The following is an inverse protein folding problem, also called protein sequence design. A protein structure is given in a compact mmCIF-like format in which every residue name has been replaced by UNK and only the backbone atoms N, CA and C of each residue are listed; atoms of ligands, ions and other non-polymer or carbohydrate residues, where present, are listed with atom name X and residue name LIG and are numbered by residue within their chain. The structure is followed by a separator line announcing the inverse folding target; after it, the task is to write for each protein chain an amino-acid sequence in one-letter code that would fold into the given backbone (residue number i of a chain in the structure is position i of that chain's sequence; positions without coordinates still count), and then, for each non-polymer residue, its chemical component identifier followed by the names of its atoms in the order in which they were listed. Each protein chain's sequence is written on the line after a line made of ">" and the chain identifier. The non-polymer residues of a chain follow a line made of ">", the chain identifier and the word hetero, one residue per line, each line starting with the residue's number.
data_IF_222165627184
#
_entry.id   IF_222165627184
#
_cell.length_a   1.000
_cell.length_b   1.000
_cell.length_c   1.000
_cell.angle_alpha   90.00
_cell.angle_beta   90.00
_cell.angle_gamma   90.00
#
_symmetry.space_group_name_H-M   'P 1'
#
loop_
_entity.id
_entity.type
_entity.pdbx_description
1 polymer ?
#
# COMPACT_ATOMS: atom_id res chain seq x y z
N UNK A 1 -20.40 29.64 -15.61
CA UNK A 1 -20.57 28.32 -15.15
C UNK A 1 -19.57 27.47 -15.25
N UNK A 2 -19.34 27.07 -14.05
CA UNK A 2 -18.53 26.08 -13.46
C UNK A 2 -18.65 24.57 -14.25
N UNK A 3 -17.94 24.52 -15.20
CA UNK A 3 -17.96 22.94 -15.84
C UNK A 3 -17.61 22.30 -14.86
N UNK A 4 -18.63 21.02 -13.95
CA UNK A 4 -18.38 19.79 -12.59
C UNK A 4 -17.26 19.22 -14.12
N UNK A 5 -15.79 19.76 -13.44
CA UNK A 5 -15.06 18.68 -13.97
C UNK A 5 -14.32 16.82 -13.07
N UNK A 6 -15.54 16.51 -12.79
CA UNK A 6 -15.48 15.56 -12.09
C UNK A 6 -14.88 14.13 -13.18
N UNK A 7 -13.69 13.71 -13.31
CA UNK A 7 -13.10 12.30 -13.39
C UNK A 7 -13.82 11.29 -12.50
N UNK A 8 -13.74 9.98 -13.32
CA UNK A 8 -14.12 8.82 -12.43
C UNK A 8 -12.96 8.79 -11.40
N UNK A 9 -13.43 8.11 -10.28
CA UNK A 9 -12.78 7.46 -9.13
C UNK A 9 -12.84 6.26 -9.18
N UNK A 10 -11.29 5.79 -9.60
CA UNK A 10 -10.68 4.15 -9.26
C UNK A 10 -10.39 3.90 -7.42
N UNK A 11 -10.75 3.22 -7.14
CA UNK A 11 -10.53 2.58 -5.60
C UNK A 11 -9.61 1.52 -6.12
N UNK A 12 -9.02 1.00 -5.53
CA UNK A 12 -7.66 -0.23 -5.72
C UNK A 12 -7.60 -0.30 -3.94
N UNK A 13 -8.22 -1.81 -3.63
CA UNK A 13 -7.54 -2.23 -2.45
C UNK A 13 -6.97 -3.46 -2.56
N UNK A 14 -5.60 -3.65 -2.06
CA UNK A 14 -4.70 -5.30 -2.19
C UNK A 14 -4.83 -5.02 -0.35
N UNK A 15 -5.50 -6.76 -0.22
CA UNK A 15 -5.49 -7.78 0.54
C UNK A 15 -4.46 -7.93 1.29
N UNK A 16 -4.09 -7.45 2.81
CA UNK A 16 -3.24 -7.65 3.30
C UNK A 16 -1.68 -7.21 2.84
N UNK A 17 -1.92 -5.85 2.12
CA UNK A 17 -0.37 -5.46 1.83
C UNK A 17 0.66 -5.05 2.72
N UNK A 18 0.23 -4.89 4.00
CA UNK A 18 1.11 -4.27 4.97
C UNK A 18 1.79 -5.80 5.56
N UNK A 19 2.93 -5.71 5.83
CA UNK A 19 3.75 -6.69 6.46
C UNK A 19 4.52 -6.06 7.49
N UNK A 20 5.63 -7.38 8.25
CA UNK A 20 6.61 -6.91 9.06
C UNK A 20 8.03 -6.94 8.48
N UNK A 21 9.00 -5.76 9.22
CA UNK A 21 9.75 -6.06 7.85
C UNK A 21 10.73 -7.51 8.94
N UNK A 22 11.08 -8.45 7.24
CA UNK A 22 11.80 -9.94 7.55
C UNK A 22 12.88 -9.69 7.08
N UNK A 23 14.12 -11.14 7.16
CA UNK A 23 15.43 -11.13 6.22
C UNK A 23 15.00 -11.55 4.95
N UNK A 24 14.73 -10.68 3.78
CA UNK A 24 14.36 -10.69 2.35
C UNK A 24 15.64 -11.17 1.76
N UNK A 25 16.45 -11.49 2.18
CA UNK A 25 17.67 -12.42 1.04
C UNK A 25 17.13 -13.47 1.07
N UNK A 26 16.11 -14.51 2.32
CA UNK A 26 15.80 -15.95 1.64
C UNK A 26 15.19 -15.75 0.41
N UNK A 27 14.43 -15.08 -0.32
CA UNK A 27 13.42 -14.69 -1.41
C UNK A 27 14.12 -14.00 -2.46
N UNK A 28 14.74 -12.77 -2.03
CA UNK A 28 15.67 -12.03 -3.24
C UNK A 28 16.94 -11.50 -2.56
N UNK A 29 18.02 -12.09 -3.31
CA UNK A 29 18.91 -12.11 -2.98
C UNK A 29 19.81 -10.51 -3.05
N UNK A 30 20.18 -10.43 -1.93
CA UNK A 30 20.87 -8.61 -2.10
C UNK A 30 19.83 -7.65 -1.30
N UNK A 31 18.40 -8.26 -0.80
CA UNK A 31 16.99 -6.92 -0.25
C UNK A 31 17.59 -6.81 1.09
N UNK A 32 17.96 -7.30 2.01
CA UNK A 32 18.93 -7.33 3.45
C UNK A 32 17.31 -6.95 4.25
N UNK A 33 17.31 -6.59 5.25
CA UNK A 33 15.71 -6.57 6.02
C UNK A 33 14.80 -5.61 5.48
N UNK A 34 13.78 -5.65 5.22
CA UNK A 34 12.78 -5.35 4.62
C UNK A 34 11.19 -5.65 4.59
N UNK A 35 10.51 -5.01 4.29
CA UNK A 35 8.67 -5.22 3.98
C UNK A 35 8.84 -6.53 2.96
N UNK A 36 7.80 -6.82 2.35
CA UNK A 36 7.44 -7.87 1.39
C UNK A 36 7.12 -6.79 0.16
N UNK A 37 6.34 -5.69 0.45
CA UNK A 37 6.52 -4.54 -0.75
C UNK A 37 7.56 -3.60 -0.72
N UNK A 38 8.44 -3.40 0.25
CA UNK A 38 9.63 -2.44 0.18
C UNK A 38 10.01 -3.45 -0.65
N UNK A 39 10.57 -4.70 -0.92
CA UNK A 39 11.28 -5.59 -1.11
C UNK A 39 11.36 -5.79 -2.67
N UNK A 40 10.07 -5.85 -3.04
CA UNK A 40 9.36 -5.94 -4.58
C UNK A 40 9.24 -4.84 -5.19
N UNK A 41 9.72 -5.17 -6.22
CA UNK A 41 9.81 -4.41 -7.48
C UNK A 41 8.25 -3.49 -8.45
N UNK A 42 7.99 -2.55 -8.01
CA UNK A 42 7.00 -1.84 -8.13
C UNK A 42 6.31 -0.86 -8.60
N UNK A 43 7.07 -0.55 -10.05
CA UNK A 43 6.92 0.51 -10.59
C UNK A 43 6.38 1.37 -10.67
N UNK A 44 4.39 0.88 -10.89
CA UNK A 44 3.52 1.65 -11.17
C UNK A 44 2.95 2.31 -9.85
N UNK A 45 3.21 1.44 -8.37
CA UNK A 45 2.60 2.24 -7.79
C UNK A 45 4.23 3.20 -6.83
N UNK A 46 4.71 2.65 -6.96
CA UNK A 46 6.34 3.95 -7.25
C UNK A 46 5.77 5.31 -7.74
N UNK A 47 5.00 4.77 -9.35
CA UNK A 47 5.03 6.17 -9.70
C UNK A 47 4.12 7.02 -9.35
N UNK A 48 2.97 6.20 -9.00
CA UNK A 48 1.38 6.58 -8.25
C UNK A 48 1.92 7.30 -7.20
N UNK A 49 2.90 6.84 -5.98
CA UNK A 49 3.47 7.84 -4.78
C UNK A 49 4.48 8.91 -5.48
N UNK A 50 5.15 8.73 -6.20
CA UNK A 50 5.75 10.11 -6.64
C UNK A 50 5.01 11.01 -7.20
N UNK A 51 4.39 10.95 -8.32
CA UNK A 51 3.14 11.76 -8.64
C UNK A 51 1.81 12.34 -7.76
N UNK A 52 1.89 11.91 -6.58
CA UNK A 52 0.77 11.72 -6.09
C UNK A 52 0.46 12.22 -4.20
N UNK A 53 -0.82 11.34 -3.40
CA UNK A 53 -0.12 11.63 -1.93
C UNK A 53 -0.20 10.82 -1.31
N UNK A 54 0.78 10.52 -0.41
CA UNK A 54 0.73 8.99 0.41
C UNK A 54 0.69 9.57 2.15
N UNK A 55 0.09 8.01 2.66
CA UNK A 55 -0.34 8.28 3.60
C UNK A 55 -0.63 7.14 4.46
N UNK A 56 -0.73 6.44 5.93
CA UNK A 56 -0.91 5.50 6.39
C UNK A 56 -2.41 5.63 6.84
N UNK A 57 -3.04 4.78 7.19
CA UNK A 57 -4.76 4.52 7.35
C UNK A 57 -4.37 3.14 8.32
N UNK A 58 -4.93 3.36 9.64
CA UNK A 58 -5.17 2.57 10.67
C UNK A 58 -7.05 1.61 10.32
N UNK A 59 -7.14 0.95 9.78
CA UNK A 59 -8.26 0.61 9.22
C UNK A 59 -9.71 0.80 10.28
N UNK A 60 -9.15 0.73 11.30
CA UNK A 60 -10.19 0.94 12.40
C UNK A 60 -9.95 1.90 13.37
N UNK A 61 -8.65 1.61 14.17
CA UNK A 61 -8.17 2.23 15.08
C UNK A 61 -6.72 2.18 15.23
N UNK A 62 -5.72 2.73 15.50
CA UNK A 62 -4.55 2.28 15.99
C UNK A 62 -4.22 0.93 16.57
N UNK A 63 -3.47 0.22 16.06
CA UNK A 63 -3.03 -0.99 17.13
C UNK A 63 -4.36 -2.22 17.22
N UNK A 64 -5.24 -2.12 17.08
CA UNK A 64 -6.39 -3.10 16.36
C UNK A 64 -6.11 -3.83 14.75
N UNK A 65 -6.47 -5.31 15.23
CA UNK A 65 -6.22 -6.13 14.17
C UNK A 65 -7.50 -6.41 14.06
N UNK A 66 -8.00 -6.15 12.88
CA UNK A 66 -8.84 -6.25 12.12
C UNK A 66 -9.61 -7.26 10.68
N UNK A 67 -10.63 -7.85 11.10
CA UNK A 67 -11.22 -9.48 9.92
C UNK A 67 -11.45 -8.37 8.65
N UNK A 68 -11.27 -9.08 7.35
CA UNK A 68 -11.76 -8.45 6.24
C UNK A 68 -12.96 -7.79 6.36
N UNK A 69 -14.14 -9.05 7.10
CA UNK A 69 -15.13 -8.26 7.17
C UNK A 69 -15.49 -6.38 7.51
N UNK A 70 -14.68 -5.99 8.57
CA UNK A 70 -14.24 -5.00 9.04
C UNK A 70 -13.71 -3.67 8.58
N UNK A 71 -12.82 -4.19 7.96
CA UNK A 71 -11.67 -3.29 6.92
C UNK A 71 -11.79 -3.23 5.86
N UNK A 72 -13.09 -2.96 5.16
CA UNK A 72 -13.38 -3.13 3.96
C UNK A 72 -14.70 -1.81 4.13
#
# INVERSE_FOLDING_TARGET
>A
MTTDNRGPVLFVLIDGLADWSIEMDKYLPGAGVATPLAAARTPAMDAIAAGGLSGLMDPVEPGLACGSDTAH
#
